data_IF_021400035481
#
_entry.id   IF_021400035481
#
_cell.length_a   1.000
_cell.length_b   1.000
_cell.length_c   1.000
_cell.angle_alpha   90.00
_cell.angle_beta   90.00
_cell.angle_gamma   90.00
#
_symmetry.space_group_name_H-M   'P 1'
#
loop_
_entity.id
_entity.type
_entity.pdbx_description
1 polymer ?
#
# COMPACT_ATOMS: atom_id res chain seq x y z
N UNK A 1 11.52 14.34 -27.77
CA UNK A 1 12.07 14.84 -26.69
C UNK A 1 11.99 13.39 -25.58
N UNK A 2 13.05 13.57 -24.90
CA UNK A 2 12.82 12.23 -24.17
C UNK A 2 11.77 12.41 -23.53
N UNK A 3 10.63 11.49 -22.54
CA UNK A 3 9.26 11.10 -21.98
C UNK A 3 10.08 11.17 -20.69
N UNK A 4 10.21 12.08 -19.98
CA UNK A 4 10.62 11.81 -18.26
C UNK A 4 9.39 11.15 -17.87
N UNK A 5 9.48 9.82 -17.44
CA UNK A 5 8.04 9.28 -16.73
C UNK A 5 7.66 10.27 -15.73
N UNK A 6 6.64 10.77 -15.68
CA UNK A 6 6.17 11.34 -14.50
C UNK A 6 6.37 10.88 -13.20
N UNK A 7 7.40 11.61 -12.25
CA UNK A 7 7.76 11.22 -11.27
C UNK A 7 6.46 10.57 -10.25
N UNK A 8 6.29 9.39 -10.17
CA UNK A 8 5.29 8.81 -9.64
C UNK A 8 4.68 9.84 -8.49
N UNK A 9 3.68 10.40 -8.78
CA UNK A 9 2.85 11.62 -7.68
C UNK A 9 2.70 10.67 -6.42
N UNK A 10 3.31 10.23 -5.51
CA UNK A 10 3.08 9.94 -4.34
C UNK A 10 2.07 10.25 -3.70
N UNK A 11 1.00 9.87 -2.88
CA UNK A 11 -0.04 10.83 -2.31
C UNK A 11 -0.15 10.09 -0.71
N UNK A 12 -0.16 10.76 -0.06
CA UNK A 12 -0.41 10.46 1.54
C UNK A 12 -1.28 10.32 1.66
N UNK A 13 -1.51 9.83 2.69
CA UNK A 13 -2.92 9.20 3.34
C UNK A 13 -3.08 8.84 4.86
N UNK A 14 -3.69 9.75 5.42
CA UNK A 14 -3.21 9.42 6.74
C UNK A 14 -4.62 8.94 7.04
N UNK A 15 -4.92 7.54 7.81
CA UNK A 15 -5.90 7.07 8.67
C UNK A 15 -5.80 6.41 9.85
N UNK A 16 -6.93 6.28 10.83
CA UNK A 16 -6.62 5.91 12.03
C UNK A 16 -7.38 4.16 11.48
N UNK A 17 -6.72 3.14 12.37
CA UNK A 17 -6.94 2.17 12.20
C UNK A 17 -7.16 1.67 13.66
N UNK A 18 -7.43 0.69 14.53
CA UNK A 18 -7.40 -0.36 15.25
C UNK A 18 -6.48 -0.92 15.85
N UNK A 19 -5.68 -0.75 16.47
CA UNK A 19 -4.40 -1.46 17.18
C UNK A 19 -4.25 -2.57 16.66
N UNK A 20 -5.35 -3.51 16.86
CA UNK A 20 -5.15 -4.92 16.74
C UNK A 20 -5.34 -5.10 15.18
N UNK A 21 -6.04 -4.70 14.78
CA UNK A 21 -5.94 -4.68 13.14
C UNK A 21 -4.88 -4.45 12.56
N UNK A 22 -4.24 -3.70 12.92
CA UNK A 22 -2.77 -3.19 12.43
C UNK A 22 -1.62 -3.95 12.61
N UNK A 23 -1.88 -4.55 14.02
CA UNK A 23 -0.78 -5.33 14.66
C UNK A 23 -0.91 -6.94 13.60
N UNK A 24 -2.06 -7.22 13.89
CA UNK A 24 -2.11 -8.24 12.59
C UNK A 24 -1.73 -8.68 11.00
N UNK A 25 -2.22 -7.16 10.80
CA UNK A 25 -1.77 -6.13 9.56
C UNK A 25 0.04 -6.64 8.93
N UNK A 26 0.45 -5.79 10.15
CA UNK A 26 2.25 -6.14 9.93
C UNK A 26 2.42 -7.31 10.43
N UNK A 27 2.29 -8.29 11.35
CA UNK A 27 2.18 -9.84 11.25
C UNK A 27 2.29 -10.49 10.22
N UNK A 28 1.20 -9.88 9.45
CA UNK A 28 0.67 -10.64 7.77
C UNK A 28 2.02 -10.22 7.11
N UNK A 29 2.38 -8.63 6.88
CA UNK A 29 3.31 -8.73 5.80
C UNK A 29 4.71 -8.98 6.27
N UNK A 30 5.01 -9.14 7.64
CA UNK A 30 6.07 -9.71 8.00
C UNK A 30 6.12 -10.66 7.34
N UNK A 31 5.26 -12.17 7.84
CA UNK A 31 5.35 -13.36 7.17
C UNK A 31 5.56 -13.54 5.26
N UNK A 32 5.23 -12.18 4.37
CA UNK A 32 5.13 -12.22 3.51
C UNK A 32 6.51 -11.01 2.54
N UNK A 33 7.34 -10.92 3.78
CA UNK A 33 8.63 -9.92 3.42
C UNK A 33 8.78 -8.69 2.64
N UNK A 34 6.97 -8.10 3.23
CA UNK A 34 6.89 -6.96 2.56
C UNK A 34 6.22 -5.62 3.40
N UNK A 35 7.06 -4.48 3.13
CA UNK A 35 6.44 -3.41 3.73
C UNK A 35 5.13 -3.57 3.75
N UNK A 36 4.01 -2.82 4.86
CA UNK A 36 3.20 -2.45 5.31
C UNK A 36 2.48 -1.34 3.82
N UNK A 37 3.22 -0.54 3.52
CA UNK A 37 2.67 0.68 3.01
C UNK A 37 2.66 -0.14 0.94
N UNK A 38 3.72 -1.29 1.34
CA UNK A 38 3.59 -1.82 -0.50
C UNK A 38 2.74 -2.77 -0.21
N UNK A 39 1.94 -3.33 0.79
CA UNK A 39 0.93 -4.03 0.86
C UNK A 39 -0.58 -3.82 0.37
N UNK A 40 -0.40 -2.27 0.90
CA UNK A 40 -1.57 -1.21 1.29
C UNK A 40 -1.79 -0.94 -0.88
N UNK A 41 -0.79 -0.91 -0.96
CA UNK A 41 -0.62 0.09 -2.53
C UNK A 41 -1.04 -1.61 -3.42
N UNK A 42 -0.88 -2.61 -3.28
CA UNK A 42 -1.00 -3.85 -4.08
C UNK A 42 -2.43 -4.28 -4.06
N UNK A 43 -2.85 -4.19 -2.45
CA UNK A 43 -4.58 -4.61 -2.43
C UNK A 43 -5.34 -3.05 -3.02
N UNK A 44 -4.79 -1.73 -3.06
CA UNK A 44 -5.32 -0.56 -3.43
C UNK A 44 -5.92 -1.11 -5.04
N UNK A 45 -4.70 -1.42 -5.77
CA UNK A 45 -4.47 -1.44 -7.24
C UNK A 45 -5.27 -2.97 -7.58
N UNK A 46 -5.14 -3.96 -6.60
CA UNK A 46 -6.25 -5.09 -6.86
C UNK A 46 -7.49 -4.65 -6.68
N UNK A 47 -7.90 -4.39 -5.82
CA UNK A 47 -9.67 -3.17 -5.56
C UNK A 47 -9.83 -2.78 -6.92
N UNK A 48 -8.87 -1.62 -7.28
CA UNK A 48 -9.94 -1.23 -8.54
C UNK A 48 -9.60 -1.49 -9.97
N UNK A 49 -8.37 -2.80 -9.71
CA UNK A 49 -9.14 -3.30 -11.26
C UNK A 49 -9.95 -4.81 -10.61
N UNK A 50 -10.14 -5.21 -9.81
CA UNK A 50 -11.30 -5.90 -10.13
C UNK A 50 -12.82 -5.38 -9.76
N UNK A 51 -12.93 -3.89 -10.00
CA UNK A 51 -14.35 -3.18 -10.40
C UNK A 51 -15.49 -3.60 -9.89
#
# INVERSE_FOLDING_TARGET
MAATPKGTAKVKAEYVVEKEAYDNFVRYCSKKGLAPNVMVERYMKEIVARG
#
